data_IF_644100727980
#
_entry.id   IF_644100727980
#
_cell.length_a   1.000
_cell.length_b   1.000
_cell.length_c   1.000
_cell.angle_alpha   90.00
_cell.angle_beta   90.00
_cell.angle_gamma   90.00
#
_symmetry.space_group_name_H-M   'P 1'
#
loop_
_entity.id
_entity.type
_entity.pdbx_description
1 polymer ?
#
# COMPACT_ATOMS: atom_id res chain seq x y z
N UNK A 1 25.58 -7.41 21.03
CA UNK A 1 26.38 -6.52 19.94
C UNK A 1 26.48 -7.57 18.52
N UNK A 2 26.62 -6.96 17.37
CA UNK A 2 26.35 -7.44 16.21
C UNK A 2 27.32 -7.38 15.76
N UNK A 3 28.39 -8.35 15.02
CA UNK A 3 29.46 -7.82 14.79
C UNK A 3 29.53 -8.03 13.37
N UNK A 4 29.99 -6.76 12.93
CA UNK A 4 30.23 -6.39 11.61
C UNK A 4 30.86 -7.16 10.29
N UNK A 5 30.78 -7.58 9.84
CA UNK A 5 31.80 -8.36 8.28
C UNK A 5 32.91 -7.33 7.92
N UNK A 6 34.18 -7.80 8.03
CA UNK A 6 35.73 -6.68 8.26
C UNK A 6 35.64 -6.26 6.60
N UNK A 7 35.04 -6.82 5.73
CA UNK A 7 35.23 -6.40 4.67
C UNK A 7 33.99 -4.99 4.30
N UNK A 8 33.39 -5.77 4.57
CA UNK A 8 31.77 -4.36 5.13
C UNK A 8 32.22 -2.92 5.57
N UNK A 9 33.49 -3.62 6.56
CA UNK A 9 33.52 -2.27 7.52
C UNK A 9 34.67 -1.35 6.62
N UNK A 10 35.89 -2.53 5.96
CA UNK A 10 36.72 -1.64 5.49
C UNK A 10 36.12 -0.98 4.24
N UNK A 11 34.94 -1.09 3.51
CA UNK A 11 34.34 -0.83 2.57
C UNK A 11 33.84 0.90 2.77
N UNK A 12 32.64 0.40 4.50
CA UNK A 12 32.58 1.78 4.55
C UNK A 12 33.52 2.71 5.48
N UNK A 13 34.40 2.65 5.43
CA UNK A 13 35.55 2.96 6.61
C UNK A 13 36.24 4.09 5.64
N UNK A 14 35.98 3.76 3.94
CA UNK A 14 36.76 3.95 2.52
C UNK A 14 35.91 5.58 2.31
N UNK A 15 34.53 5.48 3.21
CA UNK A 15 33.44 6.97 2.66
C UNK A 15 33.96 8.03 2.67
N UNK A 16 34.11 8.68 1.52
CA UNK A 16 34.67 10.30 1.40
C UNK A 16 33.54 11.39 1.98
N UNK A 17 32.45 10.65 2.54
CA UNK A 17 31.32 12.03 2.99
C UNK A 17 30.92 11.15 4.15
N UNK A 18 30.34 12.08 5.06
CA UNK A 18 28.73 11.76 5.93
C UNK A 18 27.56 10.90 4.95
N UNK A 19 27.39 9.69 5.60
CA UNK A 19 25.93 9.22 4.97
C UNK A 19 25.11 9.59 5.71
N UNK A 20 25.28 9.98 6.89
CA UNK A 20 24.28 10.73 7.57
C UNK A 20 23.47 11.95 6.88
N UNK A 21 24.44 12.87 6.55
CA UNK A 21 24.10 13.91 6.03
C UNK A 21 23.30 13.69 4.94
N UNK A 22 23.90 12.74 3.71
CA UNK A 22 23.34 12.18 2.48
C UNK A 22 21.91 11.77 2.82
N UNK A 23 21.86 10.83 3.99
CA UNK A 23 20.39 10.59 4.20
C UNK A 23 19.27 11.64 5.05
N UNK A 24 19.81 12.74 5.51
CA UNK A 24 18.57 13.95 5.99
C UNK A 24 19.18 14.36 4.84
N UNK A 25 19.86 14.65 3.52
CA UNK A 25 19.43 15.80 2.71
C UNK A 25 18.52 14.90 1.51
N UNK A 26 18.72 13.41 1.63
CA UNK A 26 17.29 12.50 0.51
C UNK A 26 16.18 12.74 1.36
N UNK A 27 15.80 12.83 2.95
CA UNK A 27 14.77 12.40 3.68
C UNK A 27 14.10 13.87 3.74
N UNK A 28 15.07 15.18 3.49
CA UNK A 28 14.38 16.34 3.48
C UNK A 28 14.59 17.16 4.64
N UNK A 29 15.57 16.61 5.47
CA UNK A 29 16.02 17.29 6.71
C UNK A 29 16.62 15.95 7.90
N UNK A 30 16.95 16.65 9.07
CA UNK A 30 17.03 15.57 10.25
C UNK A 30 16.28 15.10 10.87
N UNK A 31 15.04 16.51 10.71
CA UNK A 31 13.73 15.82 11.58
C UNK A 31 12.71 14.99 10.89
N UNK A 32 12.74 15.12 9.83
CA UNK A 32 12.60 13.64 8.81
C UNK A 32 13.00 12.25 8.90
N UNK A 33 14.19 12.70 8.73
CA UNK A 33 14.99 11.40 9.23
C UNK A 33 14.52 10.53 10.47
N UNK A 34 14.53 11.48 11.60
CA UNK A 34 14.27 10.99 13.20
C UNK A 34 13.06 10.49 13.01
N UNK A 35 12.21 11.02 12.43
CA UNK A 35 10.24 10.44 12.31
C UNK A 35 10.73 9.41 11.52
N UNK A 36 10.84 9.13 10.68
CA UNK A 36 11.19 8.11 9.45
C UNK A 36 11.75 6.62 10.48
N UNK A 37 12.80 7.20 10.98
CA UNK A 37 13.44 6.44 11.92
C UNK A 37 12.53 5.68 13.05
N UNK A 38 12.20 6.33 14.11
CA UNK A 38 11.26 6.36 15.18
C UNK A 38 9.94 5.62 14.98
N UNK A 39 9.53 5.76 13.59
CA UNK A 39 8.37 4.91 12.78
C UNK A 39 9.22 3.66 12.31
N UNK A 40 10.02 3.36 11.35
CA UNK A 40 10.53 2.23 11.25
C UNK A 40 10.93 1.32 12.42
N UNK A 41 11.34 1.88 13.63
CA UNK A 41 11.96 1.22 14.63
C UNK A 41 10.29 0.56 15.23
N UNK A 42 9.51 1.45 15.46
CA UNK A 42 7.99 0.72 16.32
C UNK A 42 7.56 0.05 15.46
N UNK A 43 7.83 -0.54 14.08
CA UNK A 43 6.55 -1.54 13.05
C UNK A 43 7.59 -2.71 13.33
N UNK A 44 9.17 -2.29 12.96
CA UNK A 44 10.15 -3.35 12.87
C UNK A 44 10.49 -4.07 13.65
N UNK A 45 10.44 -3.57 14.79
CA UNK A 45 10.63 -4.25 16.33
C UNK A 45 9.84 -4.94 16.96
N UNK A 46 8.35 -4.76 16.45
CA UNK A 46 7.50 -5.83 16.51
C UNK A 46 7.41 -7.05 16.08
N UNK A 47 7.36 -8.30 17.33
CA UNK A 47 7.40 -9.44 17.43
C UNK A 47 6.55 -10.23 16.24
N UNK A 48 5.24 -9.66 16.52
CA UNK A 48 3.72 -9.99 15.61
C UNK A 48 4.47 -9.67 13.96
N UNK A 49 5.06 -8.55 13.96
CA UNK A 49 5.86 -8.37 12.34
C UNK A 49 6.97 -9.39 12.03
N UNK A 50 7.68 -9.97 13.21
CA UNK A 50 8.77 -10.89 12.54
C UNK A 50 8.24 -12.07 11.38
N UNK A 51 9.43 -12.37 10.68
CA UNK A 51 8.99 -13.68 10.06
C UNK A 51 9.93 -14.64 10.78
N UNK A 52 8.68 -15.71 11.45
CA UNK A 52 9.14 -17.05 11.71
C UNK A 52 9.81 -17.85 10.90
N UNK A 53 9.27 -18.20 9.83
CA UNK A 53 9.57 -18.72 8.75
C UNK A 53 10.05 -17.96 7.36
N UNK A 54 11.45 -17.77 6.71
CA UNK A 54 11.04 -17.16 5.63
C UNK A 54 10.57 -17.24 4.67
N UNK A 55 10.24 -16.20 3.61
CA UNK A 55 8.51 -16.41 2.48
C UNK A 55 8.96 -17.53 1.86
N UNK A 56 10.79 -18.07 1.13
CA UNK A 56 10.77 -18.78 0.16
C UNK A 56 10.32 -19.98 0.61
N UNK A 57 10.17 -20.88 1.76
CA UNK A 57 9.87 -21.83 2.11
C UNK A 57 8.22 -21.95 2.43
N UNK A 58 7.76 -20.84 2.51
CA UNK A 58 6.01 -20.52 2.53
C UNK A 58 5.29 -21.09 0.57
N UNK A 59 4.53 -21.60 1.03
CA UNK A 59 3.38 -21.92 -0.06
C UNK A 59 2.52 -20.31 -0.29
N UNK A 60 2.27 -20.60 -1.75
CA UNK A 60 1.42 -19.28 -2.48
C UNK A 60 0.62 -18.75 -1.36
N UNK A 61 -0.45 -19.73 -0.70
CA UNK A 61 -1.32 -19.81 0.46
C UNK A 61 -0.89 -19.29 1.24
N UNK A 62 -0.22 -19.66 2.34
CA UNK A 62 0.82 -18.92 3.59
C UNK A 62 1.59 -17.98 3.22
N UNK A 63 1.74 -17.32 2.17
CA UNK A 63 2.77 -16.01 1.96
C UNK A 63 1.28 -14.67 1.83
N UNK A 64 0.12 -15.69 1.37
CA UNK A 64 -1.35 -14.55 1.19
C UNK A 64 -1.66 -14.66 2.83
N UNK A 65 -2.11 -15.63 3.26
CA UNK A 65 -2.73 -15.73 4.57
C UNK A 65 -1.71 -14.58 5.76
N UNK A 66 -0.88 -15.00 5.78
CA UNK A 66 0.56 -14.07 6.84
C UNK A 66 0.49 -12.82 6.00
N UNK A 67 0.16 -12.00 4.49
CA UNK A 67 -0.05 -11.21 4.08
C UNK A 67 -0.94 -9.97 4.60
N UNK A 68 -2.25 -10.72 5.02
CA UNK A 68 -3.80 -10.46 5.21
C UNK A 68 -3.26 -9.98 6.53
N UNK A 69 -2.60 -10.96 7.51
CA UNK A 69 -2.23 -11.16 8.72
C UNK A 69 -1.76 -9.74 9.27
N UNK A 70 -0.44 -9.65 8.87
CA UNK A 70 0.28 -8.61 8.59
C UNK A 70 -0.53 -7.26 8.43
N UNK A 71 -1.38 -7.45 7.17
CA UNK A 71 -2.00 -6.36 7.01
C UNK A 71 -2.86 -5.67 8.06
N UNK A 72 -3.90 -6.72 8.73
CA UNK A 72 -4.39 -6.46 10.13
C UNK A 72 -4.00 -5.84 11.08
N UNK A 73 -2.81 -6.34 11.49
CA UNK A 73 -1.83 -5.70 12.71
C UNK A 73 -1.13 -4.66 12.49
N UNK A 74 -1.28 -4.18 10.80
CA UNK A 74 -0.66 -2.91 10.54
C UNK A 74 -1.73 -1.37 10.75
N UNK A 75 -3.02 -1.77 9.92
CA UNK A 75 -3.57 -1.14 10.19
C UNK A 75 -4.43 -0.98 12.03
N UNK A 76 -4.08 -2.09 12.77
CA UNK A 76 -4.52 -1.67 13.94
C UNK A 76 -3.45 -0.91 14.94
N UNK A 77 -2.01 -1.04 14.22
CA UNK A 77 -0.99 -0.19 15.25
C UNK A 77 -1.28 1.27 14.55
N UNK A 78 -1.84 1.38 13.18
CA UNK A 78 -1.70 3.53 12.58
C UNK A 78 -3.06 3.42 13.42
N UNK A 79 -4.17 3.03 13.59
CA UNK A 79 -5.55 3.11 14.37
C UNK A 79 -4.59 3.73 15.94
N UNK A 80 -4.15 3.11 16.61
CA UNK A 80 -3.41 3.27 17.82
C UNK A 80 -2.61 4.34 17.96
N UNK A 81 -1.63 4.60 17.03
CA UNK A 81 -1.01 5.86 16.83
C UNK A 81 -1.98 7.05 16.94
N UNK A 82 -2.96 6.97 15.71
CA UNK A 82 -3.79 8.15 15.46
C UNK A 82 -4.52 8.48 16.34
N UNK A 83 -5.30 7.22 17.66
CA UNK A 83 -6.05 7.87 18.84
C UNK A 83 -4.89 8.16 20.11
N UNK A 84 -3.33 7.97 19.64
CA UNK A 84 -2.65 8.46 20.59
C UNK A 84 -2.04 10.03 19.74
N UNK A 85 -2.48 10.55 18.73
CA UNK A 85 -2.38 12.00 18.11
C UNK A 85 -1.05 12.06 17.73
N UNK A 86 -0.27 10.12 17.64
CA UNK A 86 0.60 10.53 16.15
C UNK A 86 0.55 10.32 14.92
N UNK A 87 -0.81 10.12 14.72
CA UNK A 87 -0.82 9.39 13.37
C UNK A 87 -0.86 11.10 12.47
N UNK A 88 0.06 10.65 11.95
CA UNK A 88 -0.12 11.77 10.19
C UNK A 88 -1.05 11.39 9.45
N UNK A 89 -1.62 12.51 8.43
CA UNK A 89 -2.20 11.78 7.22
C UNK A 89 -1.71 11.23 6.55
N UNK A 90 -0.40 10.89 6.13
CA UNK A 90 0.34 10.25 5.00
C UNK A 90 0.71 8.48 5.73
N UNK A 91 0.59 9.05 7.09
CA UNK A 91 1.17 7.65 7.97
C UNK A 91 0.33 6.07 7.47
N UNK A 92 -0.77 6.39 6.83
CA UNK A 92 -1.54 5.40 5.76
C UNK A 92 -0.92 5.20 4.68
N UNK A 93 -0.37 6.12 4.08
CA UNK A 93 0.32 5.41 2.49
C UNK A 93 1.64 5.12 2.84
N UNK A 94 2.07 5.97 3.63
CA UNK A 94 3.35 5.17 3.76
C UNK A 94 3.44 3.91 4.66
N UNK A 95 2.31 3.37 5.48
CA UNK A 95 2.70 2.27 6.12
C UNK A 95 2.37 1.16 5.36
N UNK A 96 1.17 1.68 5.05
CA UNK A 96 0.31 0.65 3.76
C UNK A 96 0.90 0.73 1.90
N UNK A 97 1.34 1.49 1.44
CA UNK A 97 1.73 1.33 0.34
C UNK A 97 3.13 2.04 0.08
N UNK A 98 3.46 2.32 0.86
CA UNK A 98 5.09 3.18 0.85
C UNK A 98 6.07 2.42 1.51
N UNK A 99 7.42 2.33 0.98
CA UNK A 99 8.50 1.89 2.01
C UNK A 99 8.64 1.09 2.82
N UNK A 100 7.99 1.47 3.90
CA UNK A 100 7.89 0.88 4.99
C UNK A 100 6.99 -0.13 4.95
N UNK A 101 6.28 -0.19 4.37
CA UNK A 101 4.74 -1.64 3.99
C UNK A 101 5.45 -2.08 2.95
N UNK A 102 6.15 -1.75 2.19
CA UNK A 102 6.78 -2.97 1.41
C UNK A 102 7.91 -3.63 2.21
N UNK A 103 8.78 -3.18 2.75
CA UNK A 103 9.37 -3.49 4.22
C UNK A 103 9.31 -4.58 5.10
N UNK A 104 7.90 -4.73 4.86
CA UNK A 104 6.95 -5.08 6.49
C UNK A 104 6.31 -6.26 5.62
N UNK A 105 5.52 -6.30 4.99
CA UNK A 105 4.90 -6.83 3.21
C UNK A 105 5.70 -7.23 2.17
N UNK A 106 6.68 -7.83 2.21
CA UNK A 106 7.73 -8.06 1.35
C UNK A 106 7.58 -8.66 -0.13
N UNK A 107 6.31 -9.65 0.11
CA UNK A 107 5.40 -10.64 -0.68
C UNK A 107 4.23 -10.03 -1.34
N UNK A 108 4.15 -8.46 -0.73
CA UNK A 108 3.27 -7.96 -1.32
C UNK A 108 2.07 -7.48 -0.15
N UNK A 109 1.00 -6.14 -0.35
CA UNK A 109 -0.19 -5.90 0.41
C UNK A 109 -1.53 -5.93 -0.25
N UNK A 110 -2.36 -6.81 0.57
CA UNK A 110 -3.83 -7.24 -0.31
C UNK A 110 -4.52 -5.73 0.26
N UNK A 111 -3.99 -4.76 1.02
CA UNK A 111 -4.35 -3.22 1.17
C UNK A 111 -3.91 -2.21 -0.02
N UNK A 112 -2.53 -2.53 -0.38
CA UNK A 112 -1.68 -1.09 -1.21
C UNK A 112 -3.00 -0.57 -1.66
N UNK A 113 -3.50 -1.11 -2.48
CA UNK A 113 -4.71 -0.25 -4.10
C UNK A 113 -5.49 0.43 -3.38
N UNK A 114 -6.23 -0.33 -1.94
CA UNK A 114 -7.45 0.35 -1.22
C UNK A 114 -6.32 1.89 -0.91
N UNK A 115 -5.12 2.01 -0.56
CA UNK A 115 -4.91 3.34 -0.31
C UNK A 115 -4.22 4.44 -1.55
N UNK A 116 -3.47 3.62 -2.32
CA UNK A 116 -2.68 4.24 -3.21
C UNK A 116 -3.59 4.31 -4.42
N UNK A 117 -4.96 4.07 -4.52
CA UNK A 117 -5.30 3.99 -6.17
C UNK A 117 -6.85 4.49 -5.34
N UNK A 118 -7.56 3.86 -5.11
CA UNK A 118 -9.10 3.26 -4.57
C UNK A 118 -9.46 4.65 -4.20
N UNK A 119 -9.39 5.11 -2.77
CA UNK A 119 -8.99 6.15 -2.32
C UNK A 119 -9.34 7.56 -2.89
N UNK A 120 -7.56 7.50 -3.58
CA UNK A 120 -7.52 9.05 -4.69
C UNK A 120 -8.58 9.15 -5.18
N UNK A 121 -8.70 7.64 -6.45
CA UNK A 121 -10.00 7.74 -7.39
C UNK A 121 -11.33 8.10 -6.69
N UNK A 122 -11.63 7.93 -5.64
CA UNK A 122 -12.89 8.82 -5.37
C UNK A 122 -12.45 10.11 -4.92
N UNK A 123 -11.73 10.33 -4.17
CA UNK A 123 -11.67 11.97 -3.93
C UNK A 123 -11.33 12.81 -5.09
N UNK A 124 -10.56 12.59 -6.06
CA UNK A 124 -10.35 12.81 -7.37
C UNK A 124 -11.30 13.05 -8.08
N UNK A 125 -12.47 12.10 -8.61
CA UNK A 125 -13.34 12.07 -9.70
C UNK A 125 -14.56 11.93 -8.79
N UNK A 126 -14.93 12.10 -7.07
CA UNK A 126 -16.14 11.92 -6.89
C UNK A 126 -16.57 13.21 -6.30
N UNK A 127 -18.56 13.06 -6.67
CA UNK A 127 -18.50 14.52 -5.85
C UNK A 127 -18.88 14.98 -4.49
N UNK A 128 -18.84 16.14 -3.91
CA UNK A 128 -18.34 16.23 -2.26
C UNK A 128 -19.88 15.27 -1.47
N UNK A 129 -20.85 14.78 -1.89
CA UNK A 129 -21.71 13.80 -1.72
C UNK A 129 -21.18 12.06 -1.85
N UNK A 130 -20.48 11.98 -2.68
CA UNK A 130 -20.12 10.81 -2.86
C UNK A 130 -18.91 10.59 -2.28
N UNK A 131 -18.55 11.35 -1.73
CA UNK A 131 -17.02 11.31 -1.18
C UNK A 131 -17.04 11.34 0.41
N UNK A 132 -18.21 12.24 1.00
CA UNK A 132 -18.64 12.14 2.51
C UNK A 132 -19.35 10.59 2.29
N UNK A 133 -19.85 9.99 1.76
CA UNK A 133 -20.39 8.55 1.77
C UNK A 133 -19.52 7.53 1.86
N UNK A 134 -18.47 7.65 0.84
CA UNK A 134 -17.31 6.82 0.34
C UNK A 134 -15.70 6.90 1.48
N UNK A 135 -15.59 7.69 1.66
CA UNK A 135 -14.35 8.28 2.20
C UNK A 135 -13.97 7.95 3.47
N UNK A 136 -15.43 8.09 4.01
CA UNK A 136 -15.44 8.13 5.57
C UNK A 136 -15.23 6.30 5.92
N UNK A 137 -15.86 5.60 4.98
CA UNK A 137 -15.94 3.89 5.01
C UNK A 137 -14.72 3.24 4.80
N UNK A 138 -13.98 3.44 3.26
CA UNK A 138 -13.11 3.31 3.19
C UNK A 138 -11.95 3.12 3.82
N UNK A 139 -11.76 4.73 4.69
CA UNK A 139 -10.58 5.17 5.71
C UNK A 139 -10.73 4.16 6.87
N UNK A 140 -12.00 4.08 7.15
CA UNK A 140 -12.45 3.36 8.42
C UNK A 140 -12.08 1.49 8.06
N UNK A 141 -11.65 1.13 6.68
CA UNK A 141 -11.57 -0.04 6.52
C UNK A 141 -13.16 -1.54 6.30
N UNK A 142 -14.19 -0.32 6.58
CA UNK A 142 -15.84 -0.56 6.33
C UNK A 142 -16.34 -1.31 5.26
N UNK A 143 -14.98 -0.72 3.97
CA UNK A 143 -15.04 -1.64 2.96
C UNK A 143 -13.53 -1.30 2.13
N UNK A 144 -13.11 -2.45 1.14
CA UNK A 144 -12.07 -2.69 0.90
C UNK A 144 -12.34 -2.34 -0.62
N UNK A 145 -11.39 -1.84 -1.56
CA UNK A 145 -11.57 -1.44 -2.74
C UNK A 145 -9.99 -1.59 -3.69
N UNK A 146 -10.59 -1.35 -5.19
CA UNK A 146 -9.35 -1.45 -6.13
C UNK A 146 -9.58 -0.32 -7.57
N UNK A 147 -8.66 -0.30 -7.46
CA UNK A 147 -9.64 0.82 -9.12
C UNK A 147 -8.91 -0.55 -10.03
N UNK A 148 -10.12 -0.44 -11.03
CA UNK A 148 -10.13 -1.53 -12.07
C UNK A 148 -10.43 -1.44 -13.43
N UNK A 149 -9.44 -0.86 -13.55
CA UNK A 149 -8.71 -0.03 -15.01
C UNK A 149 -8.42 -1.14 -16.67
N UNK A 150 -7.30 -1.85 -16.10
CA UNK A 150 -6.81 -2.87 -17.06
C UNK A 150 -7.75 -3.95 -17.73
N UNK A 151 -7.74 -4.14 -18.92
CA UNK A 151 -8.55 -5.53 -19.28
C UNK A 151 -7.62 -6.54 -19.91
N UNK A 152 -7.83 -7.78 -20.18
CA UNK A 152 -7.51 -9.04 -20.51
C UNK A 152 -6.78 -8.24 -21.89
N UNK A 153 -7.46 -7.70 -22.46
CA UNK A 153 -7.21 -7.29 -24.18
C UNK A 153 -6.46 -5.86 -24.20
N UNK A 154 -6.42 -4.80 -23.00
CA UNK A 154 -6.08 -3.36 -23.38
C UNK A 154 -5.59 -3.29 -21.89
N UNK A 155 -4.79 -2.71 -21.92
CA UNK A 155 -3.78 -1.57 -20.93
C UNK A 155 -3.38 -0.57 -20.97
N UNK A 156 -2.57 -0.67 -22.46
CA UNK A 156 -1.88 0.96 -22.61
C UNK A 156 -2.86 1.63 -23.31
N UNK A 157 -3.53 0.99 -23.95
CA UNK A 157 -4.88 2.06 -24.76
C UNK A 157 -5.96 2.32 -24.51
N UNK A 158 -6.30 2.76 -23.51
CA UNK A 158 -7.84 3.17 -22.71
C UNK A 158 -8.86 3.55 -23.38
N UNK A 159 -8.33 4.09 -24.86
CA UNK A 159 -9.43 4.15 -25.92
C UNK A 159 -10.07 3.06 -26.20
N UNK A 160 -9.31 1.88 -26.09
CA UNK A 160 -9.71 0.64 -26.93
C UNK A 160 -10.36 -0.33 -25.60
N UNK A 161 -10.69 0.23 -24.34
CA UNK A 161 -11.09 -0.54 -23.29
C UNK A 161 -13.48 -0.82 -23.93
N UNK A 162 -13.16 -2.07 -23.57
CA UNK A 162 -14.39 -2.65 -24.19
C UNK A 162 -15.21 -2.59 -22.79
N UNK A 163 -15.27 -2.80 -21.81
CA UNK A 163 -16.10 -2.50 -20.85
C UNK A 163 -17.03 -1.43 -21.12
N UNK A 164 -18.29 -1.67 -20.89
CA UNK A 164 -19.40 -0.83 -21.30
C UNK A 164 -20.45 -0.30 -20.23
N UNK A 165 -20.70 1.09 -19.91
CA UNK A 165 -21.74 1.41 -19.21
C UNK A 165 -22.53 2.23 -19.47
N UNK A 166 -23.63 1.47 -19.89
CA UNK A 166 -25.10 2.08 -20.57
C UNK A 166 -26.12 2.82 -19.76
N UNK A 167 -26.21 4.12 -19.47
CA UNK A 167 -27.65 4.44 -18.75
C UNK A 167 -28.87 4.11 -18.90
N UNK A 168 -29.59 3.51 -18.18
CA UNK A 168 -30.84 3.33 -18.64
C UNK A 168 -31.38 4.23 -17.89
N UNK A 169 -32.32 4.73 -18.76
CA UNK A 169 -33.31 6.33 -18.33
C UNK A 169 -34.29 6.08 -17.33
N UNK A 170 -35.13 4.57 -17.68
CA UNK A 170 -36.33 4.25 -16.81
C UNK A 170 -35.61 3.74 -15.18
N UNK A 171 -34.47 3.33 -14.91
CA UNK A 171 -34.14 2.81 -13.97
C UNK A 171 -33.88 3.84 -13.03
N UNK A 172 -32.85 4.94 -13.73
CA UNK A 172 -31.61 5.36 -13.63
C UNK A 172 -30.16 4.69 -12.88
N UNK A 173 -30.22 4.20 -13.94
CA UNK A 173 -28.84 2.65 -13.32
C UNK A 173 -28.27 2.94 -14.48
N UNK A 174 -26.56 2.78 -14.47
CA UNK A 174 -25.72 2.33 -15.24
C UNK A 174 -25.75 0.40 -15.08
N UNK A 175 -25.70 0.42 -16.28
CA UNK A 175 -25.39 -1.31 -16.67
C UNK A 175 -24.01 -1.41 -17.18
N UNK A 176 -23.57 -2.43 -16.94
CA UNK A 176 -21.92 -2.55 -16.76
C UNK A 176 -21.59 -4.02 -17.34
N UNK A 177 -21.48 -4.16 -18.01
CA UNK A 177 -20.88 -5.12 -19.05
C UNK A 177 -19.55 -5.30 -19.55
N UNK A 178 -19.47 -7.05 -19.66
CA UNK A 178 -17.97 -7.29 -20.26
C UNK A 178 -18.49 -8.09 -21.14
N UNK A 179 -18.85 -7.60 -22.65
CA UNK A 179 -19.22 -8.16 -23.75
C UNK A 179 -18.31 -8.68 -24.12
N UNK A 180 -17.11 -9.27 -24.44
CA UNK A 180 -16.09 -10.11 -24.48
C UNK A 180 -14.79 -10.67 -23.60
N UNK A 181 -14.42 -11.63 -23.83
CA UNK A 181 -13.61 -12.38 -23.14
C UNK A 181 -12.28 -11.72 -22.88
N UNK A 182 -12.05 -10.50 -24.00
CA UNK A 182 -11.00 -9.44 -24.05
C UNK A 182 -10.98 -8.57 -22.44
N UNK A 183 -12.76 -8.17 -22.32
CA UNK A 183 -13.23 -6.96 -21.62
C UNK A 183 -13.18 -7.42 -20.34
N UNK A 184 -12.36 -8.36 -19.63
CA UNK A 184 -12.23 -8.74 -18.58
C UNK A 184 -11.44 -8.00 -18.03
N UNK A 185 -11.73 -7.39 -16.45
CA UNK A 185 -10.97 -6.77 -16.11
C UNK A 185 -9.74 -7.81 -15.49
N UNK A 186 -8.17 -6.98 -15.61
CA UNK A 186 -6.72 -8.22 -15.51
C UNK A 186 -6.09 -7.32 -14.73
N UNK A 187 -5.76 -7.67 -13.98
CA UNK A 187 -4.39 -7.04 -13.46
C UNK A 187 -4.30 -6.12 -11.70
N UNK A 188 -5.78 -5.64 -11.52
CA UNK A 188 -6.23 -5.31 -10.23
C UNK A 188 -6.12 -5.77 -9.12
N UNK A 189 -4.63 -5.33 -8.72
CA UNK A 189 -4.73 -5.71 -6.99
C UNK A 189 -5.18 -6.00 -6.32
N UNK A 190 -5.35 -6.74 -5.01
CA UNK A 190 -6.55 -6.70 -4.28
C UNK A 190 -7.36 -8.10 -4.48
N UNK A 191 -6.94 -8.15 -5.45
CA UNK A 191 -7.77 -10.08 -5.51
C UNK A 191 -6.34 -10.71 -5.60
N UNK A 192 -5.96 -11.19 -4.70
CA UNK A 192 -5.09 -12.73 -4.39
C UNK A 192 -5.87 -13.84 -3.88
#
# INVERSE_FOLDING_TARGET
MITINEDLKRERDNCTFDPTELTQTLDGGPEKTAARREREEYFLNDPELQDEVPATYKSHKEVYEDAVRRACILLKKVQQLQDLGKGEIDMYSQVLGGMLGSGICKDGNPLALHYVMFIPAIMGQGTVEQQGYWISRAWACNIIGTYAQTELGHGTFIRGLETTAVYDLETKEFVLNSPTRTSYKWWPGGRT
#
